data_IF_918148743028
#
_entry.id   IF_918148743028
#
_cell.length_a   1.000
_cell.length_b   1.000
_cell.length_c   1.000
_cell.angle_alpha   90.00
_cell.angle_beta   90.00
_cell.angle_gamma   90.00
#
_symmetry.space_group_name_H-M   'P 1'
#
loop_
_entity.id
_entity.type
_entity.pdbx_description
1 polymer ?
#
# COMPACT_ATOMS: atom_id res chain seq x y z
N UNK A 1 -55.98 15.36 11.57
CA UNK A 1 -54.60 15.02 10.87
C UNK A 1 -53.60 16.18 11.04
N UNK A 2 -53.58 16.10 12.66
CA UNK A 2 -52.08 16.69 13.12
C UNK A 2 -51.15 15.82 14.17
N UNK A 3 -51.15 14.49 14.05
CA UNK A 3 -50.45 13.95 14.97
C UNK A 3 -50.15 12.34 14.68
N UNK A 4 -49.84 12.35 13.05
CA UNK A 4 -49.63 11.50 12.12
C UNK A 4 -47.97 11.51 11.59
N UNK A 5 -47.97 13.12 12.04
CA UNK A 5 -46.70 13.63 11.42
C UNK A 5 -45.43 13.68 12.20
N UNK A 6 -45.79 13.55 13.50
CA UNK A 6 -44.06 13.11 14.23
C UNK A 6 -43.89 12.19 14.22
N UNK A 7 -44.96 10.76 13.98
CA UNK A 7 -44.04 9.20 13.95
C UNK A 7 -43.55 9.53 12.97
N UNK A 8 -43.23 10.24 11.30
CA UNK A 8 -42.41 9.84 10.23
C UNK A 8 -41.40 10.59 10.82
N UNK A 9 -41.15 11.31 11.62
CA UNK A 9 -39.76 12.52 11.57
C UNK A 9 -38.90 11.72 12.56
N UNK A 10 -39.00 10.60 13.64
CA UNK A 10 -38.48 9.94 14.43
C UNK A 10 -37.78 8.36 13.80
N UNK A 11 -38.52 8.16 12.17
CA UNK A 11 -38.00 7.34 11.63
C UNK A 11 -36.81 7.90 11.22
N UNK A 12 -36.65 8.77 10.37
CA UNK A 12 -36.04 9.45 9.48
C UNK A 12 -34.18 9.36 10.46
N UNK A 13 -34.57 9.68 11.60
CA UNK A 13 -33.44 9.71 12.52
C UNK A 13 -32.77 8.12 12.53
N UNK A 14 -32.93 7.19 12.83
CA UNK A 14 -32.54 6.31 13.17
C UNK A 14 -31.69 5.53 11.70
N UNK A 15 -32.10 5.62 10.31
CA UNK A 15 -31.69 5.22 9.20
C UNK A 15 -29.85 6.21 9.16
N UNK A 16 -29.54 6.95 9.54
CA UNK A 16 -28.49 7.64 9.42
C UNK A 16 -27.27 7.11 10.48
N UNK A 17 -27.68 6.04 11.84
CA UNK A 17 -26.54 5.84 12.20
C UNK A 17 -25.86 4.41 11.78
N UNK A 18 -26.11 3.47 10.38
CA UNK A 18 -26.06 2.65 10.50
C UNK A 18 -24.52 2.36 9.53
N UNK A 19 -24.41 3.36 8.96
CA UNK A 19 -23.42 3.69 7.64
C UNK A 19 -21.98 4.43 8.62
N UNK A 20 -21.92 4.94 9.77
CA UNK A 20 -21.02 5.22 10.89
C UNK A 20 -20.39 3.48 11.68
N UNK A 21 -21.68 2.75 11.90
CA UNK A 21 -20.83 2.03 12.50
C UNK A 21 -20.30 0.49 11.61
N UNK A 22 -20.57 0.75 10.24
CA UNK A 22 -20.17 -0.48 9.07
C UNK A 22 -18.84 0.25 9.32
N UNK A 23 -18.38 1.52 8.44
CA UNK A 23 -16.99 2.05 8.15
C UNK A 23 -16.17 1.57 9.76
N UNK A 24 -16.23 2.09 10.77
CA UNK A 24 -15.36 1.85 11.74
C UNK A 24 -15.01 0.25 11.21
N UNK A 25 -16.43 -0.36 11.57
CA UNK A 25 -15.72 -1.99 11.32
C UNK A 25 -14.85 -2.76 10.26
N UNK A 26 -15.08 -1.89 9.20
CA UNK A 26 -14.43 -2.26 7.77
C UNK A 26 -13.25 -1.36 8.22
N UNK A 27 -12.73 -0.90 8.89
CA UNK A 27 -11.52 0.06 9.16
C UNK A 27 -10.51 -0.85 10.32
N UNK A 28 -11.40 -1.36 11.37
CA UNK A 28 -11.26 -2.02 11.67
C UNK A 28 -10.16 -4.09 11.27
N UNK A 29 -11.26 -4.69 11.05
CA UNK A 29 -11.20 -5.65 9.93
C UNK A 29 -9.49 -5.82 9.04
N UNK A 30 -9.45 -4.19 8.78
CA UNK A 30 -8.45 -3.86 8.12
C UNK A 30 -7.38 -3.76 8.62
N UNK A 31 -7.08 -3.88 9.98
CA UNK A 31 -5.82 -3.56 10.34
C UNK A 31 -4.92 -4.29 10.77
N UNK A 32 -5.22 -5.62 11.00
CA UNK A 32 -4.15 -6.66 11.11
C UNK A 32 -3.78 -7.32 9.94
N UNK A 33 -4.48 -7.09 8.53
CA UNK A 33 -3.48 -7.05 7.44
C UNK A 33 -2.80 -6.10 6.61
N UNK A 34 -3.12 -4.67 7.11
CA UNK A 34 -2.36 -3.96 6.88
C UNK A 34 -0.85 -4.11 7.78
N UNK A 35 -1.29 -4.47 8.95
CA UNK A 35 -0.13 -4.65 9.93
C UNK A 35 1.01 -5.71 9.41
N UNK A 36 0.44 -6.92 8.97
CA UNK A 36 1.49 -8.16 8.31
C UNK A 36 1.96 -7.81 7.49
N UNK A 37 0.80 -6.54 5.97
CA UNK A 37 1.94 -6.28 5.16
C UNK A 37 2.59 -5.62 5.29
N UNK A 38 2.90 -4.48 6.01
CA UNK A 38 3.88 -3.66 6.31
C UNK A 38 4.99 -4.45 6.90
N UNK A 39 4.93 -5.62 7.90
CA UNK A 39 5.97 -6.31 8.68
C UNK A 39 6.83 -7.26 7.30
N UNK A 40 5.68 -7.62 6.40
CA UNK A 40 6.28 -8.17 4.84
C UNK A 40 7.21 -7.79 4.29
N UNK A 41 6.76 -6.32 4.09
CA UNK A 41 7.73 -5.68 3.53
C UNK A 41 8.85 -4.64 4.05
N UNK A 42 8.70 -4.87 5.19
CA UNK A 42 10.11 -4.16 5.65
C UNK A 42 11.09 -5.58 6.05
N UNK A 43 10.80 -6.44 6.22
CA UNK A 43 11.37 -7.75 6.32
C UNK A 43 12.19 -8.21 4.68
N UNK A 44 11.49 -7.54 4.03
CA UNK A 44 11.95 -7.57 2.55
C UNK A 44 13.22 -7.13 1.59
N UNK A 45 13.70 -7.32 0.44
CA UNK A 45 15.00 -6.32 -0.38
C UNK A 45 14.05 -4.85 -0.95
N UNK A 46 12.90 -5.26 -0.95
CA UNK A 46 11.88 -3.96 -0.97
C UNK A 46 12.21 -2.59 0.08
N UNK A 47 12.43 -3.12 1.47
CA UNK A 47 12.16 -2.39 2.76
C UNK A 47 13.52 -1.31 2.09
N UNK A 48 14.18 -1.73 1.81
CA UNK A 48 15.79 -0.71 1.43
C UNK A 48 15.40 0.55 0.47
N UNK A 49 14.83 -0.08 -0.75
CA UNK A 49 14.53 1.28 -1.49
C UNK A 49 12.69 2.02 -1.02
N UNK A 50 12.22 1.86 -0.39
CA UNK A 50 11.09 2.40 0.15
C UNK A 50 11.05 2.74 1.66
N UNK A 51 12.23 2.38 2.36
CA UNK A 51 12.13 3.30 3.98
C UNK A 51 11.45 4.19 4.48
N UNK A 52 11.53 5.55 3.42
CA UNK A 52 10.29 6.21 3.72
C UNK A 52 9.08 6.06 3.82
N UNK A 53 8.64 5.28 2.71
CA UNK A 53 6.96 5.10 2.62
C UNK A 53 6.58 4.22 3.57
N UNK A 54 7.19 3.53 4.04
CA UNK A 54 7.01 2.59 5.32
C UNK A 54 7.11 3.28 6.31
N UNK A 55 7.36 4.46 6.87
CA UNK A 55 7.87 4.84 8.13
C UNK A 55 6.05 5.73 8.19
N UNK A 56 5.75 6.46 6.42
CA UNK A 56 4.40 6.96 6.40
C UNK A 56 3.77 6.01 6.91
N UNK A 57 3.73 4.82 5.96
CA UNK A 57 2.72 3.53 6.42
C UNK A 57 2.48 3.07 8.14
N UNK A 58 3.58 3.32 8.53
CA UNK A 58 3.09 3.10 10.01
C UNK A 58 2.87 4.36 10.51
N UNK A 59 3.36 5.50 10.22
CA UNK A 59 2.46 6.45 11.18
C UNK A 59 1.06 6.78 10.97
N UNK A 60 0.76 6.40 9.37
CA UNK A 60 -0.88 6.39 9.09
C UNK A 60 -1.59 5.21 9.62
N UNK A 61 -1.10 3.94 9.72
CA UNK A 61 -1.64 2.73 10.74
C UNK A 61 -1.93 3.17 12.00
N UNK A 62 -0.75 4.28 12.53
CA UNK A 62 -1.02 5.24 14.06
C UNK A 62 -2.13 5.63 14.00
N UNK A 63 -2.40 6.33 12.79
CA UNK A 63 -3.82 7.64 12.65
C UNK A 63 -4.64 6.52 13.03
N UNK A 64 -5.06 5.17 11.82
CA UNK A 64 -6.26 4.66 12.39
C UNK A 64 -6.35 4.46 12.87
N UNK A 65 -5.42 3.43 14.01
CA UNK A 65 -6.14 2.91 15.62
C UNK A 65 -6.18 4.38 16.58
N UNK A 66 -6.06 5.46 16.01
CA UNK A 66 -6.04 6.82 16.78
C UNK A 66 -7.61 6.99 16.78
N UNK A 67 -8.20 6.81 15.21
CA UNK A 67 -9.49 7.33 14.67
C UNK A 67 -10.37 5.66 15.04
N UNK A 68 -10.03 4.83 15.55
CA UNK A 68 -10.53 4.01 15.64
C UNK A 68 -11.10 4.21 17.12
N UNK A 69 -10.41 4.40 17.49
CA UNK A 69 -10.53 4.68 19.35
C UNK A 69 -11.65 5.70 19.59
N UNK A 70 -11.64 6.54 18.65
CA UNK A 70 -12.28 7.84 18.81
C UNK A 70 -14.03 7.85 18.24
N UNK A 71 -13.81 6.35 18.07
CA UNK A 71 -14.91 5.72 17.29
C UNK A 71 -15.45 6.55 15.90
N UNK A 72 -14.41 7.13 15.22
CA UNK A 72 -14.58 8.13 14.02
C UNK A 72 -14.29 6.90 12.64
N UNK A 73 -15.73 6.66 12.22
CA UNK A 73 -15.22 5.69 11.41
C UNK A 73 -15.16 5.96 10.14
N UNK A 74 -15.22 7.35 9.43
CA UNK A 74 -14.71 7.55 8.02
C UNK A 74 -13.40 7.95 8.45
N UNK A 75 -12.83 8.54 8.85
CA UNK A 75 -11.38 9.04 9.09
C UNK A 75 -10.73 7.80 9.18
N UNK A 76 -11.05 6.67 10.24
CA UNK A 76 -10.56 5.46 10.19
C UNK A 76 -10.44 4.75 8.41
N UNK A 77 -11.76 5.21 8.13
CA UNK A 77 -11.11 3.90 6.95
C UNK A 77 -10.67 4.54 5.57
N UNK A 78 -10.36 5.88 5.94
CA UNK A 78 -9.81 6.63 4.92
C UNK A 78 -8.52 6.62 4.98
N UNK A 79 -7.89 6.58 6.20
CA UNK A 79 -6.52 6.78 6.64
C UNK A 79 -6.38 4.83 6.40
N UNK A 80 -6.71 3.90 6.63
CA UNK A 80 -6.84 2.58 6.17
C UNK A 80 -6.54 2.55 4.60
N UNK A 81 -7.39 3.01 4.11
CA UNK A 81 -6.88 3.26 2.48
C UNK A 81 -5.87 3.88 2.17
N UNK A 82 -5.25 5.04 2.83
CA UNK A 82 -4.46 5.52 2.82
C UNK A 82 -3.22 5.01 3.29
N UNK A 83 -2.94 4.13 4.09
CA UNK A 83 -2.15 2.90 4.43
C UNK A 83 -1.75 1.94 3.22
N UNK A 84 -2.98 1.47 2.33
CA UNK A 84 -2.82 0.69 1.45
C UNK A 84 -2.27 1.23 -0.08
N UNK A 85 -2.38 2.24 0.03
CA UNK A 85 -1.90 3.21 -1.08
C UNK A 85 -0.58 3.37 -0.67
N UNK A 86 0.31 3.51 0.17
CA UNK A 86 1.48 3.70 0.96
C UNK A 86 2.12 2.79 0.10
N UNK A 87 1.68 1.24 1.04
CA UNK A 87 2.37 0.62 1.07
C UNK A 87 2.13 -0.21 -0.71
N UNK A 88 1.37 -0.29 -1.42
CA UNK A 88 1.42 -0.26 -2.76
C UNK A 88 2.12 0.40 -3.82
N UNK A 89 2.82 1.68 -3.41
CA UNK A 89 3.88 2.35 -3.50
C UNK A 89 5.12 2.04 -3.05
N UNK A 90 4.93 1.70 -1.79
CA UNK A 90 6.37 0.98 -1.33
C UNK A 90 6.47 -0.68 -2.13
N UNK A 91 6.37 -1.34 -2.33
CA UNK A 91 6.08 -2.17 -3.19
C UNK A 91 6.16 -2.14 -4.23
N UNK A 92 5.61 -1.21 -5.49
CA UNK A 92 5.91 -1.01 -6.46
C UNK A 92 7.15 -0.61 -6.64
N UNK A 93 7.83 0.45 -6.05
CA UNK A 93 9.28 0.92 -5.57
C UNK A 93 10.46 -0.02 -5.45
N UNK A 94 10.01 -0.88 -4.94
CA UNK A 94 10.99 -2.16 -4.57
C UNK A 94 11.31 -2.80 -5.52
N UNK A 95 10.06 -3.28 -6.38
CA UNK A 95 10.17 -4.02 -7.92
C UNK A 95 10.19 -3.05 -8.58
N UNK A 96 10.39 -1.89 -8.52
CA UNK A 96 11.47 -1.46 -10.03
C UNK A 96 12.53 -1.19 -9.76
N UNK A 97 12.98 -1.12 -8.73
CA UNK A 97 14.72 -0.84 -8.39
C UNK A 97 15.62 -2.50 -8.55
N UNK A 98 14.69 -3.48 -8.12
CA UNK A 98 14.96 -4.44 -8.36
C UNK A 98 15.15 -4.82 -9.53
N UNK A 99 14.32 -4.57 -10.70
CA UNK A 99 14.54 -4.73 -12.06
C UNK A 99 15.55 -3.66 -12.70
N UNK A 100 15.71 -2.35 -11.87
CA UNK A 100 16.79 -1.91 -12.59
C UNK A 100 18.35 -2.44 -12.52
N UNK A 101 18.46 -3.18 -11.05
CA UNK A 101 19.19 -3.99 -10.45
C UNK A 101 19.85 -5.02 -11.75
N UNK A 102 18.44 -5.60 -12.14
CA UNK A 102 18.97 -7.07 -13.10
C UNK A 102 19.02 -6.18 -14.27
N UNK A 103 18.96 -5.19 -14.89
CA UNK A 103 18.83 -4.47 -15.86
C UNK A 103 20.24 -4.15 -16.24
N UNK A 104 21.00 -3.69 -15.12
CA UNK A 104 22.69 -3.51 -14.82
C UNK A 104 23.31 -4.34 -15.43
N UNK A 105 23.27 -5.80 -14.58
CA UNK A 105 23.82 -6.93 -14.41
C UNK A 105 23.71 -7.86 -16.33
N UNK A 106 22.27 -7.56 -16.75
CA UNK A 106 21.93 -8.02 -18.16
C UNK A 106 22.75 -7.05 -19.54
N UNK A 107 22.95 -5.92 -18.99
CA UNK A 107 23.64 -4.87 -19.77
C UNK A 107 25.16 -5.36 -19.67
N UNK A 108 25.63 -5.58 -18.29
CA UNK A 108 27.23 -5.81 -18.30
C UNK A 108 27.53 -7.32 -19.12
N UNK A 109 26.67 -8.17 -18.82
CA UNK A 109 26.56 -9.39 -19.40
C UNK A 109 26.55 -9.69 -21.18
N UNK A 110 25.95 -8.59 -21.67
CA UNK A 110 25.96 -8.39 -23.21
C UNK A 110 26.92 -7.75 -24.00
N UNK A 111 27.26 -6.65 -23.04
CA UNK A 111 28.48 -6.04 -22.94
C UNK A 111 30.00 -7.22 -23.59
N UNK A 112 30.42 -7.85 -22.84
CA UNK A 112 30.91 -9.09 -22.22
C UNK A 112 30.64 -10.00 -23.10
N UNK A 113 29.63 -10.26 -23.84
CA UNK A 113 29.66 -11.05 -25.38
C UNK A 113 29.77 -10.69 -25.89
N UNK A 114 29.77 -9.31 -26.28
CA UNK A 114 30.11 -8.15 -27.47
C UNK A 114 31.34 -8.68 -27.70
N UNK A 115 32.10 -8.40 -26.92
CA UNK A 115 33.47 -8.19 -26.89
C UNK A 115 34.24 -9.80 -27.10
N UNK A 116 33.42 -10.60 -26.50
CA UNK A 116 34.09 -12.02 -26.84
C UNK A 116 33.95 -12.27 -28.41
N UNK A 117 33.11 -11.91 -28.45
CA UNK A 117 32.32 -12.07 -29.86
C UNK A 117 33.20 -11.42 -31.07
N UNK A 118 33.56 -10.15 -30.54
CA UNK A 118 34.13 -9.51 -31.59
C UNK A 118 36.37 -9.65 -31.49
N UNK A 119 35.98 -10.40 -30.59
CA UNK A 119 37.46 -11.17 -30.44
C UNK A 119 37.83 -12.18 -31.17
N UNK A 120 36.66 -12.99 -31.33
CA UNK A 120 36.58 -14.51 -32.19
C UNK A 120 36.63 -13.68 -33.20
N UNK A 121 36.06 -13.11 -34.16
CA UNK A 121 35.74 -12.32 -35.63
C UNK A 121 37.18 -11.98 -35.86
N UNK A 122 38.30 -11.59 -34.77
CA UNK A 122 39.71 -10.44 -34.86
C UNK A 122 40.47 -12.07 -34.82
N UNK A 123 40.12 -12.83 -34.16
CA UNK A 123 40.63 -14.19 -34.84
C UNK A 123 40.91 -15.02 -35.57
N UNK A 124 39.35 -15.47 -35.99
CA UNK A 124 39.40 -16.73 -37.04
C UNK A 124 39.53 -16.31 -38.50
N UNK A 125 39.47 -14.83 -38.69
CA UNK A 125 39.12 -14.33 -40.08
C UNK A 125 41.56 -14.05 -40.20
N UNK A 126 41.90 -14.99 -40.18
CA UNK A 126 43.29 -15.53 -40.16
C UNK A 126 43.74 -17.00 -41.38
#
# INVERSE_FOLDING_TARGET
MKRLIAGLFCLLVFTAGSGFADELKDASDRLQPLTERIAKISAGKAADYSKSQLATAQETLGAVKAAIAAKNGPLALQKAELVDLQLTIAEAKGAEMEAAEQLVLRRAELKKLEAQFDQLLQTGGK
#
